data_IF_227249135791
#
_entry.id   IF_227249135791
#
_cell.length_a   1.000
_cell.length_b   1.000
_cell.length_c   1.000
_cell.angle_alpha   90.00
_cell.angle_beta   90.00
_cell.angle_gamma   90.00
#
_symmetry.space_group_name_H-M   'P 1'
#
loop_
_entity.id
_entity.type
_entity.pdbx_description
1 polymer ?
#
# COMPACT_ATOMS: atom_id res chain seq x y z
N UNK A 1 -4.99 25.47 56.87
CA UNK A 1 -4.00 24.34 57.06
C UNK A 1 -4.82 23.10 56.65
N UNK A 2 -3.88 22.67 55.80
CA UNK A 2 -3.94 21.90 54.75
C UNK A 2 -4.58 20.40 55.17
N UNK A 3 -6.17 20.22 53.90
CA UNK A 3 -6.62 18.83 54.40
C UNK A 3 -5.60 17.46 53.95
N UNK A 4 -5.53 16.61 54.55
CA UNK A 4 -4.78 15.72 54.21
C UNK A 4 -5.90 14.35 54.27
N UNK A 5 -6.47 13.80 52.68
CA UNK A 5 -7.17 12.48 52.74
C UNK A 5 -6.08 12.03 51.84
N UNK A 6 -5.61 10.55 52.57
CA UNK A 6 -4.84 9.68 51.65
C UNK A 6 -5.37 9.15 50.90
N UNK A 7 -5.57 8.77 49.59
CA UNK A 7 -5.75 8.40 49.24
C UNK A 7 -4.57 6.70 48.86
N UNK A 8 -5.13 5.71 49.14
CA UNK A 8 -4.45 4.28 48.80
C UNK A 8 -4.61 4.02 47.29
N UNK A 9 -3.94 4.01 46.05
CA UNK A 9 -3.70 3.23 45.07
C UNK A 9 -3.11 1.81 45.62
N UNK A 10 -3.81 1.07 45.64
CA UNK A 10 -3.43 -0.65 44.91
C UNK A 10 -3.22 -0.66 43.20
N UNK A 11 -1.70 -0.59 43.22
CA UNK A 11 -1.32 -1.20 41.88
C UNK A 11 -1.51 -3.02 42.07
N UNK A 12 -2.33 -3.30 41.73
CA UNK A 12 -2.13 -4.77 41.42
C UNK A 12 -1.32 -5.04 40.03
N UNK A 13 -0.23 -5.37 40.34
CA UNK A 13 0.96 -5.93 39.06
C UNK A 13 0.88 -7.10 38.40
N UNK A 14 -0.18 -7.26 37.28
CA UNK A 14 -0.06 -8.49 36.21
C UNK A 14 1.31 -8.55 35.90
N UNK A 15 2.10 -9.57 36.51
CA UNK A 15 3.65 -10.27 36.08
C UNK A 15 3.33 -11.14 35.14
N UNK A 16 3.01 -10.67 33.41
CA UNK A 16 2.60 -11.57 32.12
C UNK A 16 4.41 -12.15 32.42
N UNK A 17 4.76 -13.47 32.36
CA UNK A 17 5.90 -14.06 32.06
C UNK A 17 6.31 -14.01 30.89
N UNK A 18 7.08 -13.30 30.32
CA UNK A 18 7.47 -13.08 29.31
C UNK A 18 8.93 -14.45 29.43
N UNK A 19 8.29 -15.33 28.41
CA UNK A 19 8.72 -16.30 27.78
C UNK A 19 9.64 -15.87 26.93
N UNK A 20 11.33 -16.33 26.97
CA UNK A 20 12.39 -15.96 26.06
C UNK A 20 11.92 -15.99 24.68
N UNK A 21 11.31 -15.02 23.96
CA UNK A 21 11.23 -14.83 22.59
C UNK A 21 12.89 -15.41 21.86
N UNK A 22 12.84 -16.54 21.11
CA UNK A 22 14.00 -16.99 20.13
C UNK A 22 13.85 -16.14 19.52
N UNK A 23 15.19 -15.14 18.98
CA UNK A 23 15.67 -14.14 18.33
C UNK A 23 15.69 -14.87 16.90
N UNK A 24 14.49 -15.02 16.49
CA UNK A 24 14.72 -15.59 15.30
C UNK A 24 15.29 -14.21 14.22
N UNK A 25 16.53 -14.84 13.35
CA UNK A 25 16.90 -13.77 13.09
C UNK A 25 16.62 -14.34 11.15
N UNK A 26 15.11 -14.06 11.22
CA UNK A 26 14.06 -13.55 9.92
C UNK A 26 14.62 -12.22 9.83
N UNK A 27 15.47 -11.37 8.83
CA UNK A 27 15.47 -10.67 8.27
C UNK A 27 14.14 -10.45 7.88
N UNK A 28 13.31 -9.22 8.50
CA UNK A 28 12.22 -8.65 8.38
C UNK A 28 12.29 -8.41 7.04
N UNK A 29 12.04 -9.31 5.49
CA UNK A 29 11.97 -8.88 4.20
C UNK A 29 10.37 -8.15 4.53
N UNK A 30 10.61 -6.68 4.66
CA UNK A 30 9.44 -5.73 4.31
C UNK A 30 8.72 -6.78 3.55
N UNK A 31 7.23 -6.42 3.72
CA UNK A 31 6.38 -7.29 3.00
C UNK A 31 6.03 -6.40 1.70
N UNK A 32 6.76 -6.47 0.59
CA UNK A 32 7.19 -5.95 -0.35
C UNK A 32 5.33 -5.99 -1.38
N UNK A 33 4.56 -5.29 -0.55
CA UNK A 33 3.35 -5.14 -1.74
C UNK A 33 3.24 -5.06 -3.01
N UNK A 34 3.34 -5.87 -3.90
CA UNK A 34 3.67 -5.96 -4.90
C UNK A 34 2.18 -5.45 -5.59
N UNK A 35 2.01 -4.08 -5.67
CA UNK A 35 0.72 -3.37 -6.10
C UNK A 35 0.71 -3.31 -7.53
N UNK A 36 -0.61 -3.67 -8.22
CA UNK A 36 -0.40 -4.27 -9.76
C UNK A 36 -1.53 -3.60 -10.28
N UNK A 37 -1.68 -3.21 -11.13
CA UNK A 37 -3.23 -2.80 -12.36
C UNK A 37 -2.76 -3.49 -13.70
N UNK A 38 -3.17 -3.71 -14.86
CA UNK A 38 -3.37 -4.53 -16.22
C UNK A 38 -4.09 -3.37 -16.62
N UNK A 39 -3.66 -3.38 -18.06
CA UNK A 39 -3.43 -2.22 -18.52
C UNK A 39 -3.62 -2.83 -20.38
N UNK A 40 -4.70 -2.77 -21.10
CA UNK A 40 -4.89 -3.48 -22.22
C UNK A 40 -4.93 -3.13 -23.36
N UNK A 41 -4.55 -3.00 -24.21
CA UNK A 41 -4.83 -2.22 -25.89
C UNK A 41 -5.93 -2.44 -26.45
N UNK A 42 -6.34 -3.85 -26.29
CA UNK A 42 -7.83 -3.72 -26.73
C UNK A 42 -8.90 -3.69 -25.40
N UNK A 43 -10.29 -3.60 -25.69
CA UNK A 43 -11.71 -3.82 -25.05
C UNK A 43 -12.07 -5.07 -24.43
N UNK A 44 -11.29 -5.88 -25.45
CA UNK A 44 -12.20 -7.62 -24.44
C UNK A 44 -10.75 -8.37 -24.14
N UNK A 45 -10.44 -7.11 -23.23
CA UNK A 45 -8.61 -7.47 -21.89
C UNK A 45 -7.81 -8.62 -23.34
N UNK A 46 -7.08 -8.22 -24.33
CA UNK A 46 -6.50 -8.98 -24.96
C UNK A 46 -5.35 -7.81 -24.77
N UNK A 47 -3.88 -8.60 -25.21
CA UNK A 47 -2.58 -7.66 -25.50
C UNK A 47 -2.15 -6.61 -24.28
N UNK A 48 -1.98 -7.44 -22.97
CA UNK A 48 -1.88 -6.30 -21.74
C UNK A 48 -0.38 -6.76 -21.35
N UNK A 49 -0.57 -5.63 -20.19
CA UNK A 49 0.69 -4.99 -19.98
C UNK A 49 0.29 -5.18 -17.85
N UNK A 50 1.47 -5.46 -17.26
CA UNK A 50 1.01 -5.48 -15.66
C UNK A 50 1.91 -4.67 -15.19
N UNK A 51 0.76 -3.08 -14.85
CA UNK A 51 2.19 -2.09 -14.58
C UNK A 51 2.08 -2.06 -12.80
N UNK A 52 3.21 -1.72 -12.55
CA UNK A 52 3.48 -2.39 -10.73
C UNK A 52 3.70 -0.48 -10.57
N UNK A 53 3.13 -0.48 -9.07
CA UNK A 53 2.91 0.80 -8.88
C UNK A 53 3.26 1.01 -7.11
N UNK A 54 3.47 1.77 -6.66
CA UNK A 54 3.95 2.24 -5.47
C UNK A 54 3.48 3.75 -4.94
N UNK A 55 3.31 3.60 -3.54
CA UNK A 55 2.94 5.02 -3.12
C UNK A 55 1.75 6.00 -3.88
N UNK A 56 0.97 5.20 -4.90
CA UNK A 56 0.18 5.57 -5.86
C UNK A 56 0.98 6.04 -6.85
N UNK A 57 2.14 6.14 -7.48
CA UNK A 57 2.93 6.07 -8.58
C UNK A 57 3.06 5.35 -9.16
N UNK A 58 2.89 4.55 -10.59
CA UNK A 58 3.53 4.29 -11.16
C UNK A 58 5.81 4.09 -11.29
N UNK A 59 5.41 2.69 -11.18
CA UNK A 59 7.25 2.42 -10.88
C UNK A 59 7.87 2.30 -12.24
N UNK A 60 7.15 1.78 -13.29
CA UNK A 60 7.69 1.91 -14.65
C UNK A 60 6.61 2.62 -15.86
N UNK A 61 7.06 3.36 -16.87
CA UNK A 61 6.54 3.74 -18.10
C UNK A 61 5.83 2.96 -18.53
N UNK A 62 4.29 3.12 -18.91
CA UNK A 62 3.40 2.45 -20.04
C UNK A 62 3.84 2.66 -20.96
N UNK A 63 5.08 2.17 -21.55
CA UNK A 63 6.08 2.45 -22.43
C UNK A 63 4.99 1.93 -24.09
N UNK A 64 4.54 1.14 -24.20
CA UNK A 64 4.30 0.83 -25.31
C UNK A 64 2.66 0.81 -25.47
N UNK A 65 2.05 0.69 -24.50
CA UNK A 65 0.41 0.86 -24.48
C UNK A 65 0.39 2.07 -24.24
N UNK A 66 1.60 3.33 -23.97
CA UNK A 66 0.82 4.85 -24.61
C UNK A 66 0.13 5.63 -25.08
N UNK A 67 -0.79 5.99 -25.56
CA UNK A 67 -1.99 6.29 -25.93
C UNK A 67 -3.02 5.16 -26.91
N UNK A 68 -2.71 4.01 -26.38
CA UNK A 68 -3.39 2.63 -26.96
C UNK A 68 -4.01 1.83 -25.65
N UNK A 69 -4.14 2.46 -24.57
CA UNK A 69 -4.71 1.81 -23.68
C UNK A 69 -6.52 1.45 -23.73
N UNK A 70 -7.02 0.54 -23.85
CA UNK A 70 -8.82 0.72 -24.20
C UNK A 70 -9.50 -0.25 -23.20
N UNK A 71 -8.95 -0.97 -22.11
CA UNK A 71 -9.10 -1.42 -21.16
C UNK A 71 -8.58 -1.48 -19.87
N UNK A 72 -8.63 -1.84 -18.51
CA UNK A 72 -8.29 -1.34 -17.10
C UNK A 72 -8.29 -2.50 -16.63
N UNK A 73 -8.26 -3.25 -16.08
CA UNK A 73 -8.24 -3.89 -14.76
C UNK A 73 -7.58 -3.29 -13.63
N UNK A 74 -8.28 -2.84 -12.46
CA UNK A 74 -7.58 -2.06 -11.70
C UNK A 74 -7.23 -3.04 -9.80
N UNK A 75 -8.06 -4.18 -10.30
CA UNK A 75 -7.22 -5.14 -9.02
C UNK A 75 -7.96 -4.75 -8.01
N UNK A 76 -9.49 -3.80 -8.25
CA UNK A 76 -9.80 -3.17 -6.77
C UNK A 76 -8.93 -1.68 -6.54
N UNK A 77 -8.12 -1.09 -7.11
CA UNK A 77 -7.69 0.20 -6.65
C UNK A 77 -8.82 1.38 -7.42
N UNK A 78 -8.45 2.68 -6.78
CA UNK A 78 -8.71 3.77 -7.73
C UNK A 78 -7.47 4.23 -8.86
N UNK A 79 -7.88 4.26 -9.61
CA UNK A 79 -7.16 4.77 -10.78
C UNK A 79 -7.34 6.33 -11.05
N UNK A 80 -6.10 7.38 -11.14
CA UNK A 80 -6.28 8.16 -12.33
C UNK A 80 -5.41 8.64 -13.19
N UNK A 81 -6.07 8.84 -14.30
CA UNK A 81 -5.25 8.73 -15.70
C UNK A 81 -4.89 9.79 -16.18
N UNK A 82 -3.72 10.10 -16.79
CA UNK A 82 -3.89 11.28 -17.66
C UNK A 82 -3.42 11.37 -19.09
N UNK A 83 -3.66 12.52 -20.01
CA UNK A 83 -2.57 12.49 -21.04
C UNK A 83 -1.70 12.68 -21.42
N UNK A 84 -0.71 13.58 -20.62
CA UNK A 84 0.21 14.13 -20.48
C UNK A 84 1.51 12.86 -19.15
N UNK A 85 2.62 13.02 -19.50
CA UNK A 85 3.35 12.34 -18.75
C UNK A 85 3.59 13.44 -17.36
N UNK A 86 3.65 14.41 -17.54
CA UNK A 86 3.55 15.49 -16.59
C UNK A 86 2.67 15.39 -15.39
N UNK A 87 1.88 14.88 -15.68
CA UNK A 87 0.45 14.81 -14.66
C UNK A 87 -0.81 15.50 -14.92
N UNK A 88 -0.64 16.35 -16.17
CA UNK A 88 -1.74 17.34 -16.90
C UNK A 88 -2.34 16.72 -17.66
N UNK A 89 -3.64 17.17 -17.79
CA UNK A 89 -4.75 16.88 -18.64
C UNK A 89 -5.43 15.58 -18.31
N UNK A 90 -5.86 15.07 -17.18
CA UNK A 90 -6.69 14.58 -15.71
C UNK A 90 -7.65 13.95 -17.17
N UNK A 91 -7.98 12.30 -17.46
CA UNK A 91 -8.96 11.85 -18.22
C UNK A 91 -10.23 11.05 -16.99
N UNK A 92 -10.96 12.11 -17.25
CA UNK A 92 -12.13 11.75 -16.06
C UNK A 92 -13.19 10.63 -17.05
#
# INVERSE_FOLDING_TARGET
MFSKTIVAVLFASVAVFAAPVETSNKKVEGRQINQSVTLCSDKGMADCDTVNFNFGFCVSPIGRLNDKVSSLNANGYNCIFYKCRNGSGQIV
#
